data_IF_099501635848
#
_entry.id   IF_099501635848
#
_cell.length_a   1.000
_cell.length_b   1.000
_cell.length_c   1.000
_cell.angle_alpha   90.00
_cell.angle_beta   90.00
_cell.angle_gamma   90.00
#
_symmetry.space_group_name_H-M   'P 1'
#
loop_
_entity.id
_entity.type
_entity.pdbx_description
1 polymer ?
#
# COMPACT_ATOMS: atom_id res chain seq x y z
N UNK A 1 -1.99 13.60 -4.39
CA UNK A 1 -1.45 14.16 -2.83
C UNK A 1 -0.42 12.91 -2.75
N UNK A 2 0.45 13.17 -2.20
CA UNK A 2 0.98 12.18 -1.27
C UNK A 2 0.71 12.30 -0.21
N UNK A 3 -0.02 11.50 0.40
CA UNK A 3 -0.48 11.35 2.16
C UNK A 3 0.34 10.50 2.95
N UNK A 4 1.05 9.68 2.24
CA UNK A 4 2.13 8.47 2.38
C UNK A 4 2.23 7.77 3.53
N UNK A 5 1.51 8.01 4.57
CA UNK A 5 1.19 7.35 5.56
C UNK A 5 0.06 7.75 6.32
N UNK A 6 -0.55 7.10 7.42
CA UNK A 6 -1.66 7.76 8.12
C UNK A 6 -1.53 7.57 10.02
N UNK A 7 0.30 7.41 10.00
CA UNK A 7 0.18 6.95 11.19
C UNK A 7 1.08 8.39 11.97
N UNK A 8 0.90 9.17 12.69
CA UNK A 8 1.95 10.49 13.07
C UNK A 8 3.75 9.87 12.78
N UNK A 9 3.95 8.99 13.57
CA UNK A 9 5.06 8.38 14.27
C UNK A 9 6.18 7.99 12.43
N UNK A 10 5.25 7.54 11.41
CA UNK A 10 5.94 7.57 10.22
C UNK A 10 6.14 8.78 9.89
N UNK A 11 4.63 9.58 10.11
CA UNK A 11 5.20 10.89 8.94
C UNK A 11 6.35 11.97 9.53
N UNK A 12 6.58 11.39 10.86
CA UNK A 12 7.39 12.05 11.43
C UNK A 12 8.72 11.55 11.42
N UNK A 13 9.12 10.43 10.64
CA UNK A 13 10.69 9.69 10.54
C UNK A 13 10.37 10.10 9.50
N UNK A 14 9.67 10.20 8.30
CA UNK A 14 9.83 10.13 6.49
C UNK A 14 10.29 11.85 6.64
N UNK A 15 9.94 12.65 7.72
CA UNK A 15 10.21 14.30 7.95
C UNK A 15 9.43 14.46 6.59
N UNK A 16 7.56 14.44 6.85
CA UNK A 16 6.84 14.78 5.68
C UNK A 16 6.23 16.02 6.11
N UNK A 17 6.44 16.48 7.21
CA UNK A 17 6.35 18.30 7.73
C UNK A 17 4.36 18.36 7.31
N UNK A 18 3.55 17.13 7.51
CA UNK A 18 2.39 17.54 7.26
C UNK A 18 1.84 16.71 8.37
N UNK A 19 0.71 17.02 8.68
CA UNK A 19 -0.18 15.57 10.20
C UNK A 19 -1.06 15.30 9.45
N UNK A 20 -1.90 14.39 10.03
CA UNK A 20 -2.99 13.46 9.94
C UNK A 20 -3.93 14.30 9.64
N UNK A 21 -4.20 15.14 11.08
CA UNK A 21 -5.32 16.35 10.79
C UNK A 21 -5.39 17.23 9.96
N UNK A 22 -4.25 17.66 8.88
CA UNK A 22 -3.75 18.75 7.96
C UNK A 22 -3.99 17.85 6.76
N UNK A 23 -4.06 16.73 6.58
CA UNK A 23 -4.28 15.81 5.46
C UNK A 23 -5.54 15.38 5.49
N UNK A 24 -6.28 15.27 6.49
CA UNK A 24 -8.09 15.29 6.32
C UNK A 24 -8.74 16.19 5.81
N UNK A 25 -7.99 17.45 6.68
CA UNK A 25 -8.83 18.75 6.19
C UNK A 25 -8.47 19.07 4.90
N UNK A 26 -7.34 18.81 4.36
CA UNK A 26 -7.23 19.45 2.83
C UNK A 26 -8.12 18.35 2.00
N UNK A 27 -8.01 17.02 2.12
CA UNK A 27 -8.85 15.82 1.53
C UNK A 27 -10.48 16.34 1.68
N UNK A 28 -11.17 17.09 3.10
CA UNK A 28 -12.68 17.59 3.36
C UNK A 28 -12.70 18.60 2.05
N UNK A 29 -11.52 19.75 2.30
CA UNK A 29 -11.93 20.67 1.16
C UNK A 29 -12.18 20.35 0.05
N UNK A 30 -10.88 19.52 -0.23
CA UNK A 30 -11.27 19.04 -1.96
C UNK A 30 -12.36 18.78 -2.05
N UNK A 31 -12.97 17.99 -1.54
CA UNK A 31 -14.22 17.18 -1.77
C UNK A 31 -15.46 17.99 -1.73
N UNK A 32 -15.31 18.92 -0.53
CA UNK A 32 -16.58 20.49 -0.40
C UNK A 32 -16.21 20.96 -1.47
N UNK A 33 -15.21 21.24 -2.57
CA UNK A 33 -15.21 22.11 -3.86
C UNK A 33 -15.65 21.42 -5.07
N UNK A 34 -15.60 19.80 -4.46
CA UNK A 34 -16.05 18.78 -5.97
C UNK A 34 -14.91 18.46 -6.74
N UNK A 35 -13.09 18.72 -6.42
CA UNK A 35 -12.14 18.54 -6.67
C UNK A 35 -12.21 16.75 -6.84
N UNK A 36 -11.67 16.14 -8.14
CA UNK A 36 -11.28 15.44 -7.54
C UNK A 36 -9.30 15.05 -6.49
N UNK A 37 -9.82 13.87 -5.72
CA UNK A 37 -8.54 13.60 -5.03
C UNK A 37 -8.15 12.05 -5.89
N UNK A 38 -6.87 12.41 -5.93
CA UNK A 38 -5.79 11.08 -6.28
C UNK A 38 -5.10 10.85 -4.56
N UNK A 39 -4.87 10.00 -3.79
CA UNK A 39 -4.32 9.32 -2.82
C UNK A 39 -2.75 8.68 -2.78
N UNK A 40 -2.26 9.16 -2.89
CA UNK A 40 -0.71 8.34 -2.55
C UNK A 40 -0.34 7.89 -1.05
N UNK A 41 -0.74 6.54 -1.07
CA UNK A 41 0.13 6.11 -0.44
C UNK A 41 1.66 5.00 0.27
N UNK A 42 2.42 4.77 0.83
CA UNK A 42 3.65 3.95 0.73
C UNK A 42 3.74 3.14 2.42
N UNK A 43 3.85 1.95 2.16
CA UNK A 43 4.12 0.81 2.82
C UNK A 43 5.09 0.40 2.98
N UNK A 44 5.96 -0.11 4.55
CA UNK A 44 7.14 0.00 4.32
C UNK A 44 8.06 0.82 4.54
N UNK A 45 7.73 1.88 5.26
CA UNK A 45 8.59 3.18 5.77
C UNK A 45 9.66 3.23 7.21
N UNK A 46 10.27 3.67 6.98
CA UNK A 46 10.87 3.93 7.96
C UNK A 46 10.33 3.76 9.71
N UNK A 47 10.69 2.47 10.14
CA UNK A 47 9.98 2.21 11.24
C UNK A 47 8.52 1.97 11.47
N UNK A 48 7.98 1.50 10.73
CA UNK A 48 6.69 0.64 10.09
C UNK A 48 6.55 -0.23 11.45
N UNK A 49 5.15 -0.29 11.25
CA UNK A 49 4.95 -1.93 11.93
C UNK A 49 3.76 -2.12 11.39
N UNK A 50 3.01 -3.26 11.98
CA UNK A 50 1.32 -3.73 11.53
C UNK A 50 0.72 -3.28 11.95
N UNK A 51 0.70 -2.29 13.31
CA UNK A 51 -0.36 -1.62 13.62
C UNK A 51 -0.39 0.19 12.73
N UNK A 52 0.82 0.44 12.18
CA UNK A 52 0.97 1.69 12.19
C UNK A 52 0.50 1.99 10.47
N UNK A 53 0.57 0.56 9.43
CA UNK A 53 0.01 0.32 8.48
C UNK A 53 -1.71 -0.03 8.54
N UNK A 54 -2.05 -0.83 9.48
CA UNK A 54 -3.65 -0.74 9.85
C UNK A 54 -3.84 0.80 10.32
N UNK A 55 -3.06 1.60 10.87
CA UNK A 55 -3.77 2.95 10.88
C UNK A 55 -3.67 3.55 9.57
N UNK A 56 -2.59 3.01 8.70
CA UNK A 56 -2.70 4.16 7.06
C UNK A 56 -3.88 3.87 6.82
N UNK A 57 -3.97 2.27 6.63
CA UNK A 57 -5.36 1.74 5.79
C UNK A 57 -6.90 2.56 6.11
N UNK A 58 -6.77 2.60 7.68
CA UNK A 58 -7.87 2.98 8.33
C UNK A 58 -8.09 4.56 7.91
N UNK A 59 -6.59 5.36 8.24
CA UNK A 59 -6.88 6.50 7.38
C UNK A 59 -7.48 7.27 6.57
N UNK A 60 -6.83 6.69 5.06
CA UNK A 60 -7.13 6.30 3.79
C UNK A 60 -8.88 6.63 3.97
N UNK A 61 -9.35 5.29 4.20
CA UNK A 61 -10.54 5.10 4.31
C UNK A 61 -11.65 6.52 4.47
N UNK A 62 -10.89 6.95 5.34
CA UNK A 62 -11.73 8.78 5.88
C UNK A 62 -11.57 10.13 4.90
N UNK A 63 -10.44 9.46 4.09
CA UNK A 63 -10.32 10.93 3.27
C UNK A 63 -11.15 10.94 1.74
N UNK A 64 -12.18 9.64 1.80
CA UNK A 64 -12.79 9.67 0.26
C UNK A 64 -11.95 10.06 -0.77
N UNK A 65 -10.89 9.64 -0.94
CA UNK A 65 -10.48 10.18 -2.67
C UNK A 65 -10.80 9.26 -3.30
N UNK A 66 -11.04 9.70 -4.93
CA UNK A 66 -11.69 9.62 -5.60
C UNK A 66 -10.66 7.57 -5.75
N UNK A 67 -9.36 7.97 -6.08
CA UNK A 67 -8.59 6.66 -6.78
C UNK A 67 -7.24 6.73 -5.65
N UNK A 68 -6.79 6.14 -5.63
CA UNK A 68 -5.58 5.78 -4.62
C UNK A 68 -4.77 4.63 -5.34
N UNK A 69 -3.26 5.09 -5.03
CA UNK A 69 -2.14 4.35 -5.09
C UNK A 69 -1.92 4.04 -3.92
N UNK A 70 -0.98 3.02 -3.62
CA UNK A 70 -0.63 2.04 -3.11
C UNK A 70 1.13 1.43 -3.26
N UNK A 71 2.45 2.03 -2.88
CA UNK A 71 4.17 1.90 -3.14
C UNK A 71 3.97 0.96 -1.98
N UNK A 72 5.37 0.92 -2.62
CA UNK A 72 6.60 -0.05 -1.23
C UNK A 72 7.37 1.07 -1.45
N UNK A 73 7.86 0.87 -0.12
CA UNK A 73 9.00 2.16 0.04
C UNK A 73 10.03 1.31 -0.35
N UNK A 74 11.11 1.87 -0.89
CA UNK A 74 12.48 1.57 -1.23
C UNK A 74 13.59 2.46 -0.80
N UNK A 75 14.20 1.55 -0.13
CA UNK A 75 15.58 2.24 0.22
C UNK A 75 16.78 2.54 -1.03
N UNK A 76 16.84 3.76 -1.65
CA UNK A 76 18.09 4.13 -2.98
C UNK A 76 19.44 4.39 -2.16
N UNK A 77 20.14 3.65 -3.21
CA UNK A 77 21.73 4.32 -2.63
C UNK A 77 21.66 5.94 -2.82
N UNK A 78 22.92 6.43 -1.73
CA UNK A 78 22.98 7.72 -1.50
C UNK A 78 21.63 8.52 -0.52
N UNK A 79 20.30 7.31 0.08
CA UNK A 79 19.51 8.29 0.60
C UNK A 79 19.86 7.91 2.05
N UNK A 80 19.34 9.25 2.74
CA UNK A 80 19.38 8.71 4.06
C UNK A 80 18.51 7.54 5.18
N UNK A 81 17.41 7.26 3.98
CA UNK A 81 16.78 5.69 4.35
C UNK A 81 17.50 4.71 3.85
N UNK A 82 18.52 4.56 2.84
CA UNK A 82 19.20 3.35 2.71
C UNK A 82 20.46 3.37 3.56
N UNK A 83 21.21 4.48 4.00
CA UNK A 83 21.84 4.51 5.05
C UNK A 83 21.62 3.76 6.53
N UNK A 84 20.23 4.28 6.82
CA UNK A 84 19.60 3.57 7.82
C UNK A 84 19.01 2.33 7.76
N UNK A 85 18.37 1.58 6.43
CA UNK A 85 17.89 0.00 6.41
C UNK A 85 19.12 -1.06 6.22
N UNK A 86 20.46 -0.10 5.68
CA UNK A 86 21.66 -0.73 5.47
C UNK A 86 22.54 -0.93 6.58
N UNK A 87 22.56 0.15 7.56
CA UNK A 87 23.73 0.10 8.93
C UNK A 87 22.70 -0.89 9.79
N UNK A 88 21.56 -1.03 9.67
CA UNK A 88 20.45 -1.91 10.85
C UNK A 88 19.97 -3.10 9.94
N UNK A 89 20.90 -3.71 8.88
CA UNK A 89 20.88 -5.04 7.80
C UNK A 89 19.07 -5.00 8.30
N UNK A 90 18.55 -4.19 7.52
CA UNK A 90 17.06 -4.67 7.28
C UNK A 90 17.06 -4.60 5.83
N UNK A 91 17.87 -4.08 4.75
CA UNK A 91 18.22 -4.70 3.13
C UNK A 91 17.91 -6.54 3.45
N UNK A 92 16.85 -6.78 2.45
CA UNK A 92 17.04 -8.42 2.06
C UNK A 92 17.18 -8.70 0.53
N UNK A 93 16.97 -7.59 0.10
CA UNK A 93 17.74 -8.43 -1.20
C UNK A 93 17.90 -6.98 -2.16
N UNK A 94 19.34 -6.38 -3.18
CA UNK A 94 19.15 -5.39 -3.75
C UNK A 94 18.68 -5.51 -5.08
N UNK A 95 17.54 -6.05 -5.14
CA UNK A 95 16.83 -6.18 -6.90
C UNK A 95 15.84 -5.24 -5.48
N UNK A 96 15.20 -4.29 -6.54
CA UNK A 96 14.01 -3.24 -6.71
C UNK A 96 12.98 -4.22 -7.26
N UNK A 97 13.69 -4.61 -8.13
CA UNK A 97 12.34 -4.90 -9.34
C UNK A 97 12.36 -6.05 -9.55
N UNK A 98 11.00 -7.22 -9.57
CA UNK A 98 11.31 -8.29 -10.28
C UNK A 98 11.37 -8.40 -12.28
N UNK A 99 11.44 -9.59 -12.72
CA UNK A 99 11.98 -9.58 -14.45
C UNK A 99 10.63 -9.03 -14.78
N UNK A 100 9.12 -8.74 -14.52
CA UNK A 100 8.79 -7.97 -15.22
C UNK A 100 8.27 -6.77 -14.43
N UNK A 101 9.17 -6.28 -14.20
CA UNK A 101 8.70 -4.60 -13.87
C UNK A 101 7.99 -4.19 -12.69
N UNK A 102 7.48 -5.34 -11.53
CA UNK A 102 7.04 -5.04 -10.35
C UNK A 102 7.83 -5.06 -9.03
N UNK A 103 7.50 -4.12 -8.62
CA UNK A 103 8.24 -3.77 -7.45
C UNK A 103 8.00 -4.63 -6.28
N UNK A 104 9.41 -4.75 -6.21
CA UNK A 104 9.99 -6.09 -5.15
C UNK A 104 9.99 -5.28 -3.65
N UNK A 105 9.03 -5.57 -2.58
CA UNK A 105 9.59 -5.14 -0.92
C UNK A 105 10.89 -5.89 -0.81
N UNK A 106 11.92 -5.01 -0.61
CA UNK A 106 13.46 -5.42 -0.44
C UNK A 106 13.69 -4.62 1.14
N UNK A 107 12.89 -4.38 2.40
CA UNK A 107 13.12 -4.17 3.30
C UNK A 107 12.74 -4.95 4.61
N UNK A 108 13.02 -5.46 5.56
CA UNK A 108 12.42 -6.05 6.54
C UNK A 108 12.68 -5.93 7.58
N UNK A 109 11.79 -5.11 8.49
CA UNK A 109 12.00 -4.56 9.75
C UNK A 109 11.97 -5.81 11.06
N UNK A 110 12.14 -6.10 12.20
CA UNK A 110 12.06 -6.68 13.00
C UNK A 110 10.22 -6.74 13.21
N UNK A 111 9.75 -7.98 13.28
CA UNK A 111 8.37 -7.83 13.33
C UNK A 111 7.50 -8.13 12.10
N UNK A 112 7.93 -7.18 10.97
CA UNK A 112 7.29 -6.35 10.04
C UNK A 112 8.08 -7.62 8.37
N UNK A 113 7.32 -8.35 8.20
CA UNK A 113 7.78 -9.36 7.17
C UNK A 113 7.49 -8.95 5.92
N UNK A 114 8.36 -9.17 4.54
CA UNK A 114 8.23 -8.79 3.29
C UNK A 114 6.88 -8.92 3.06
N UNK A 115 6.79 -10.05 3.05
CA UNK A 115 5.38 -10.97 2.26
C UNK A 115 4.20 -9.91 3.37
N UNK A 116 4.18 -9.72 4.54
CA UNK A 116 3.46 -9.11 5.04
C UNK A 116 3.03 -7.80 4.55
N UNK A 117 4.10 -7.39 4.37
CA UNK A 117 3.81 -6.08 3.92
C UNK A 117 2.90 -6.12 2.35
N UNK A 118 3.62 -6.97 1.41
CA UNK A 118 2.66 -7.19 0.07
C UNK A 118 1.66 -7.61 0.15
N UNK A 119 1.28 -8.13 1.06
CA UNK A 119 -0.19 -9.20 1.65
C UNK A 119 -1.01 -7.48 1.95
N UNK A 120 -0.33 -6.97 2.81
CA UNK A 120 -0.96 -5.41 3.25
C UNK A 120 -1.29 -4.75 1.87
N UNK A 121 -0.50 -4.52 1.01
CA UNK A 121 -1.14 -3.80 -0.28
C UNK A 121 -1.85 -4.01 -0.82
N UNK A 122 -1.81 -5.24 -1.12
CA UNK A 122 -3.60 -6.19 -1.40
C UNK A 122 -4.61 -5.91 -0.97
N UNK A 123 -4.49 -5.83 0.20
CA UNK A 123 -5.41 -5.67 1.64
C UNK A 123 -5.88 -4.71 1.13
N UNK A 124 -5.15 -3.32 1.05
CA UNK A 124 -5.17 -2.09 1.48
C UNK A 124 -6.03 -1.61 0.43
N UNK A 125 -5.83 -1.94 -1.21
CA UNK A 125 -6.93 -1.96 -2.42
C UNK A 125 -8.06 -2.61 -1.94
N UNK A 126 -8.36 -3.93 -1.61
CA UNK A 126 -9.45 -4.32 -1.44
C UNK A 126 -10.60 -3.97 -0.03
N UNK A 127 -9.91 -3.28 0.96
CA UNK A 127 -10.72 -2.78 1.99
C UNK A 127 -11.01 -1.62 1.80
N UNK A 128 -10.39 -0.31 0.85
CA UNK A 128 -10.53 0.73 0.22
C UNK A 128 -11.46 0.86 -0.63
N UNK A 129 -11.26 -0.50 -2.07
CA UNK A 129 -12.63 -0.17 -3.25
C UNK A 129 -13.71 -1.10 -2.75
N UNK A 130 -13.55 -1.96 -2.25
CA UNK A 130 -15.06 -2.54 -1.47
C UNK A 130 -16.15 -1.76 -0.46
N UNK A 131 -15.78 -1.10 0.05
CA UNK A 131 -16.56 0.03 1.23
C UNK A 131 -17.83 0.56 -0.12
N UNK A 132 -18.78 0.08 1.02
CA UNK A 132 -20.20 0.46 0.48
C UNK A 132 -19.99 2.02 -0.23
N UNK A 133 -19.79 3.00 0.52
CA UNK A 133 -19.07 4.57 0.11
C UNK A 133 -18.97 4.29 -1.38
N UNK A 134 -17.52 3.78 -1.60
CA UNK A 134 -16.42 3.43 -2.51
C UNK A 134 -17.77 3.06 -4.18
N UNK A 135 -18.18 1.71 -3.60
CA UNK A 135 -19.27 1.09 -4.37
C UNK A 135 -19.78 2.12 -5.07
N UNK A 136 -20.44 2.63 -4.16
CA UNK A 136 -21.85 3.80 -4.67
C UNK A 136 -21.72 4.58 -5.57
N UNK A 137 -20.43 4.87 -5.06
CA UNK A 137 -19.92 6.58 -5.85
C UNK A 137 -19.82 6.09 -7.46
N UNK A 138 -18.84 4.64 -7.59
CA UNK A 138 -18.07 4.05 -8.51
C UNK A 138 -19.82 4.27 -9.66
N UNK A 139 -20.53 3.31 -8.44
CA UNK A 139 -21.86 2.96 -9.68
C UNK A 139 -22.63 4.28 -10.06
N UNK A 140 -22.80 5.12 -9.07
CA UNK A 140 -23.34 6.29 -9.42
C UNK A 140 -23.03 7.07 -10.26
N UNK A 141 -21.69 7.69 -10.66
CA UNK A 141 -21.10 8.49 -11.21
C UNK A 141 -21.56 7.62 -13.18
N UNK A 142 -21.29 6.16 -12.79
CA UNK A 142 -21.51 5.30 -14.17
C UNK A 142 -22.98 5.98 -15.02
N UNK A 143 -23.86 5.92 -13.75
CA UNK A 143 -25.11 6.09 -14.11
C UNK A 143 -25.31 7.54 -14.50
N UNK A 144 -24.95 8.26 -13.82
CA UNK A 144 -24.81 9.48 -14.50
C UNK A 144 -24.29 10.30 -15.55
N UNK A 145 -22.79 9.53 -15.33
CA UNK A 145 -22.21 9.78 -17.10
C UNK A 145 -22.97 8.91 -18.26
N UNK A 146 -23.81 8.18 -18.34
CA UNK A 146 -24.08 6.82 -18.92
C UNK A 146 -23.27 6.19 -19.47
N UNK A 147 -22.20 5.79 -18.82
CA UNK A 147 -20.92 5.27 -18.99
C UNK A 147 -20.92 3.72 -18.46
N UNK A 148 -22.05 3.28 -18.46
CA UNK A 148 -22.11 2.22 -17.59
C UNK A 148 -21.18 0.68 -18.65
N UNK A 149 -21.22 0.67 -19.93
CA UNK A 149 -20.27 -0.32 -20.18
C UNK A 149 -18.68 -0.42 -20.10
N UNK A 150 -18.33 1.33 -20.03
CA UNK A 150 -16.85 1.09 -19.55
C UNK A 150 -16.57 0.86 -18.15
N UNK A 151 -17.63 1.16 -17.28
CA UNK A 151 -17.66 0.41 -15.72
C UNK A 151 -17.79 -0.94 -16.04
N UNK A 152 -18.35 -1.64 -16.88
CA UNK A 152 -18.58 -3.26 -16.70
C UNK A 152 -16.74 -3.12 -17.22
N UNK A 153 -16.13 -3.03 -17.83
CA UNK A 153 -14.74 -3.31 -18.24
C UNK A 153 -13.90 -3.00 -17.08
N UNK A 154 -13.91 -1.87 -16.99
CA UNK A 154 -12.85 -1.79 -15.13
C UNK A 154 -13.38 -2.61 -14.45
N UNK A 155 -14.31 -2.71 -14.20
CA UNK A 155 -14.69 -3.53 -13.44
C UNK A 155 -14.18 -5.14 -13.29
N UNK A 156 -14.07 -5.57 -14.50
CA UNK A 156 -13.76 -6.85 -14.89
C UNK A 156 -12.37 -6.80 -14.70
N UNK A 157 -11.59 -5.58 -15.28
CA UNK A 157 -10.43 -5.81 -15.43
C UNK A 157 -9.74 -5.75 -13.97
N UNK A 158 -10.52 -5.41 -12.87
CA UNK A 158 -10.43 -4.89 -11.34
C UNK A 158 -9.91 -6.38 -10.98
N UNK A 159 -11.43 -7.18 -11.08
CA UNK A 159 -11.32 -8.23 -10.72
C UNK A 159 -10.32 -9.48 -11.18
N UNK A 160 -10.15 -9.01 -12.41
CA UNK A 160 -8.57 -10.14 -13.07
C UNK A 160 -8.10 -9.81 -12.03
N UNK A 161 -7.34 -8.46 -12.03
CA UNK A 161 -6.29 -8.12 -11.59
C UNK A 161 -6.03 -8.91 -9.61
N UNK A 162 -7.24 -8.38 -9.47
CA UNK A 162 -7.68 -9.00 -7.98
C UNK A 162 -7.24 -10.57 -7.71
N UNK A 163 -7.60 -11.26 -8.82
CA UNK A 163 -7.83 -12.76 -8.66
C UNK A 163 -6.13 -13.46 -8.88
N UNK A 164 -5.54 -12.26 -9.90
CA UNK A 164 -4.34 -12.97 -10.18
C UNK A 164 -3.51 -12.46 -8.52
N UNK A 165 -3.65 -10.89 -8.11
CA UNK A 165 -2.73 -11.02 -7.07
C UNK A 165 -3.39 -12.05 -5.56
N UNK A 166 -4.22 -12.44 -5.72
CA UNK A 166 -4.45 -13.24 -4.50
C UNK A 166 -3.84 -14.79 -4.96
N UNK A 167 -3.99 -14.71 -6.32
CA UNK A 167 -3.09 -16.29 -6.57
C UNK A 167 -1.67 -15.79 -6.24
N UNK A 168 -0.90 -14.43 -6.06
CA UNK A 168 0.60 -15.03 -6.72
C UNK A 168 0.29 -14.18 -4.79
N UNK A 169 -0.42 -14.13 -3.93
CA UNK A 169 0.04 -14.35 -2.01
C UNK A 169 -0.19 -15.88 -1.95
N UNK A 170 -0.74 -16.64 -2.47
CA UNK A 170 -1.07 -17.80 -2.00
C UNK A 170 -0.10 -18.92 -2.54
N UNK A 171 0.08 -18.59 -3.81
CA UNK A 171 2.41 -18.86 -4.44
C UNK A 171 2.58 -18.55 -3.04
N UNK A 172 3.23 -17.91 -2.95
CA UNK A 172 4.16 -16.90 -1.48
C UNK A 172 4.25 -17.35 -0.58
N UNK A 173 2.66 -18.02 0.21
CA UNK A 173 2.34 -18.37 1.29
C UNK A 173 2.95 -19.87 1.15
N UNK A 174 2.32 -21.11 0.19
CA UNK A 174 2.89 -22.22 -0.45
C UNK A 174 4.17 -22.61 -0.33
N UNK A 175 5.27 -21.28 -0.76
CA UNK A 175 6.57 -21.30 -1.13
C UNK A 175 7.13 -21.09 0.08
N UNK A 176 6.97 -20.70 1.46
CA UNK A 176 7.63 -20.78 2.85
C UNK A 176 7.91 -22.20 3.49
N UNK A 177 9.29 -22.39 3.87
CA UNK A 177 9.69 -23.72 4.34
C UNK A 177 8.90 -23.16 5.92
N UNK A 178 8.45 -24.52 6.42
CA UNK A 178 7.54 -24.52 7.38
C UNK A 178 8.31 -23.81 8.45
N UNK A 179 8.34 -22.87 9.69
CA UNK A 179 9.24 -22.22 10.87
C UNK A 179 9.43 -22.87 12.10
N UNK A 180 8.47 -24.44 11.76
CA UNK A 180 8.97 -25.80 12.58
C UNK A 180 10.40 -26.79 12.44
N UNK A 181 11.07 -26.73 10.70
CA UNK A 181 11.65 -27.00 10.04
C UNK A 181 13.00 -26.60 10.41
N UNK A 182 13.52 -27.24 11.44
CA UNK A 182 15.21 -26.59 11.60
C UNK A 182 16.29 -26.94 10.73
N UNK A 183 16.74 -25.58 10.52
CA UNK A 183 17.58 -25.51 9.27
C UNK A 183 18.42 -27.01 9.15
N UNK A 184 18.48 -27.08 8.54
CA UNK A 184 20.07 -28.10 8.20
C UNK A 184 21.05 -27.83 8.28
N UNK A 185 21.77 -27.93 9.16
CA UNK A 185 23.33 -27.26 9.38
C UNK A 185 24.18 -27.85 7.87
N UNK A 186 24.34 -27.04 7.46
CA UNK A 186 25.50 -27.41 6.18
C UNK A 186 26.62 -27.96 6.86
N UNK A 187 27.35 -28.89 6.62
CA UNK A 187 28.48 -29.70 6.84
C UNK A 187 29.23 -29.11 5.60
#
# INVERSE_FOLDING_TARGET
MGFESGDPQILKNIKKGATVERARAFAKDCNDLGLVVHGDFILGLPGETKESIRNTINFAKTLDCETIQVSIAHAYPGTEFYDYAKSNGFITNERMEDGGGHQMAHIEYPGLPVDYVMEMVHRFYDEYYFRPKAAFRVIWKAVINRDVPRLYVEAKAFLKLRAQRNKMVKEARSARPDPTTPAKAGV
#
